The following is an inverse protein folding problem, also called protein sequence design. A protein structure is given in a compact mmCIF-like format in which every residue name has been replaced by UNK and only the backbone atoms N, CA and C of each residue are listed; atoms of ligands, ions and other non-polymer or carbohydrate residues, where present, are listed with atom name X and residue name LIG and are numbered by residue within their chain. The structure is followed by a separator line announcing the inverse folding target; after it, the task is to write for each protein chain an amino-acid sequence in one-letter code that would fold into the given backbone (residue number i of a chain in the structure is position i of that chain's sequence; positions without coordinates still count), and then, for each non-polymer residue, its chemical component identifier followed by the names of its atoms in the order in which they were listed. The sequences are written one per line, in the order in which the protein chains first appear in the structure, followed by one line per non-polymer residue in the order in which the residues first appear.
data_IF_732191097797
#
_entry.id   IF_732191097797
#
_cell.length_a   1.000
_cell.length_b   1.000
_cell.length_c   1.000
_cell.angle_alpha   90.00
_cell.angle_beta   90.00
_cell.angle_gamma   90.00
#
_symmetry.space_group_name_H-M   'P 1'
#
loop_
_entity.id
_entity.type
_entity.pdbx_description
1 polymer ?
#
# COMPACT_ATOMS: atom_id res chain seq x y z
N UNK A 1 7.28 16.09 11.97
CA UNK A 1 8.08 14.32 11.31
C UNK A 1 9.04 14.58 10.88
N UNK A 2 9.32 13.18 10.26
CA UNK A 2 10.76 13.25 9.54
C UNK A 2 10.37 13.94 8.09
N UNK A 3 9.34 13.19 7.58
CA UNK A 3 8.56 13.48 6.25
C UNK A 3 8.84 15.43 6.25
N UNK A 4 7.92 15.95 7.04
CA UNK A 4 8.11 17.56 7.44
C UNK A 4 9.55 17.87 7.53
N UNK A 5 10.05 17.47 8.20
CA UNK A 5 11.46 18.17 8.38
C UNK A 5 12.46 17.72 6.88
N UNK A 6 12.39 16.70 5.94
CA UNK A 6 12.99 16.51 5.20
C UNK A 6 12.41 17.45 4.04
N UNK A 7 10.85 17.58 3.71
CA UNK A 7 10.43 18.29 2.56
C UNK A 7 10.98 20.20 2.99
N UNK A 8 10.78 20.50 4.23
CA UNK A 8 11.36 21.80 5.08
C UNK A 8 12.61 22.28 4.56
N UNK A 9 13.62 21.01 4.57
CA UNK A 9 14.89 21.30 4.54
C UNK A 9 15.39 21.10 2.86
N UNK A 10 14.91 19.85 2.12
CA UNK A 10 14.75 19.79 0.62
C UNK A 10 14.38 20.53 -0.55
N UNK A 11 13.00 20.88 -0.08
CA UNK A 11 11.89 21.72 -1.49
C UNK A 11 11.72 22.67 -1.32
N UNK A 12 12.26 23.92 0.63
CA UNK A 12 12.02 24.85 1.31
C UNK A 12 10.60 24.91 1.39
N UNK A 13 9.74 23.99 1.60
CA UNK A 13 8.08 24.13 1.26
C UNK A 13 7.76 24.16 3.25
N UNK A 14 6.92 24.89 3.38
CA UNK A 14 6.34 24.57 4.60
C UNK A 14 5.02 23.73 5.02
N UNK A 15 5.29 22.58 5.93
CA UNK A 15 4.28 21.87 5.77
C UNK A 15 3.39 21.80 7.39
N UNK A 16 2.27 21.91 7.00
CA UNK A 16 1.65 21.79 8.39
C UNK A 16 0.68 20.52 8.94
N UNK A 17 1.25 19.63 10.32
CA UNK A 17 0.72 18.38 9.74
C UNK A 17 -0.51 18.44 11.25
N UNK A 18 -1.59 17.77 11.15
CA UNK A 18 -2.66 17.64 11.16
C UNK A 18 -3.21 16.32 11.97
N UNK A 19 -3.03 16.41 13.38
CA UNK A 19 -3.08 15.08 13.78
C UNK A 19 -4.75 14.95 13.92
N UNK A 20 -5.42 13.79 13.49
CA UNK A 20 -6.85 13.66 13.86
C UNK A 20 -7.17 12.09 13.95
N UNK A 21 -8.78 11.76 14.64
CA UNK A 21 -9.25 10.32 14.70
C UNK A 21 -9.19 9.70 13.68
N UNK A 22 -9.00 8.37 13.70
CA UNK A 22 -9.46 7.34 12.84
C UNK A 22 -10.58 7.93 12.23
N UNK A 23 -11.72 8.04 12.98
CA UNK A 23 -13.33 8.41 12.38
C UNK A 23 -13.44 10.13 11.89
N UNK A 24 -12.35 10.99 12.27
CA UNK A 24 -12.50 12.32 11.21
C UNK A 24 -11.89 11.93 9.82
N UNK A 25 -10.31 11.32 10.39
CA UNK A 25 -10.00 10.66 8.91
C UNK A 25 -9.97 10.20 8.25
N UNK A 26 -11.23 9.47 7.99
CA UNK A 26 -12.08 8.05 7.02
C UNK A 26 -13.11 9.79 6.82
N UNK A 27 -13.96 10.31 7.47
CA UNK A 27 -15.11 11.32 6.94
C UNK A 27 -14.10 12.64 5.87
N UNK A 28 -13.27 12.58 5.86
CA UNK A 28 -12.27 13.98 5.50
C UNK A 28 -11.76 13.02 4.20
N UNK A 29 -11.18 12.01 4.05
CA UNK A 29 -10.90 11.25 2.63
C UNK A 29 -12.02 11.11 1.94
N UNK A 30 -13.66 10.42 2.61
CA UNK A 30 -14.58 10.20 2.03
C UNK A 30 -15.16 11.80 1.34
N UNK A 31 -14.76 12.64 1.91
CA UNK A 31 -15.61 14.03 1.35
C UNK A 31 -14.22 14.71 0.64
N UNK A 32 -12.75 14.22 0.19
CA UNK A 32 -12.10 14.74 -0.41
C UNK A 32 -11.64 16.01 0.56
N UNK A 33 -11.63 16.69 1.52
CA UNK A 33 -11.54 17.54 2.47
C UNK A 33 -9.83 17.43 2.83
N UNK A 34 -8.96 17.38 2.27
CA UNK A 34 -7.53 17.08 2.59
C UNK A 34 -7.01 18.10 1.39
N UNK A 35 -5.50 18.40 1.34
CA UNK A 35 -4.68 18.61 0.45
C UNK A 35 -3.86 17.22 0.48
N UNK A 36 -3.40 16.43 1.27
CA UNK A 36 -2.39 15.61 1.20
C UNK A 36 -2.74 14.71 2.53
N UNK A 37 -2.71 13.63 2.40
CA UNK A 37 -3.06 12.69 3.74
C UNK A 37 -1.86 11.69 3.57
N UNK A 38 -1.51 10.91 4.84
CA UNK A 38 -0.93 9.48 4.59
C UNK A 38 -1.76 8.69 5.36
N UNK A 39 -1.46 7.60 4.00
CA UNK A 39 -2.45 6.17 4.52
C UNK A 39 -1.72 5.16 4.05
N UNK A 40 -1.84 3.80 5.06
CA UNK A 40 -1.39 2.54 5.23
C UNK A 40 -2.52 2.13 4.09
N UNK A 41 -1.66 1.77 3.25
CA UNK A 41 -2.20 0.50 2.38
C UNK A 41 -1.87 -0.93 2.49
N UNK A 42 -2.91 -1.67 2.67
CA UNK A 42 -2.47 -3.29 3.11
C UNK A 42 -3.29 -3.91 1.60
N UNK A 43 -2.54 -4.62 0.70
CA UNK A 43 -3.29 -5.64 -0.05
C UNK A 43 -4.27 -6.79 0.64
N UNK A 44 -4.80 -7.08 -0.47
CA UNK A 44 -6.35 -7.55 0.28
C UNK A 44 -5.63 -9.24 -0.05
N UNK A 45 -4.76 -9.65 -0.83
CA UNK A 45 -4.74 -11.16 -1.34
C UNK A 45 -2.98 -10.88 -2.08
N UNK A 46 -2.27 -11.90 -1.87
CA UNK A 46 -1.18 -12.22 -2.07
C UNK A 46 -0.94 -11.71 -3.69
N UNK A 47 -0.68 -10.56 -4.03
CA UNK A 47 -0.69 -10.23 -5.72
C UNK A 47 -0.56 -8.56 -5.67
N UNK A 48 0.55 -8.57 -6.41
CA UNK A 48 0.13 -6.86 -7.45
C UNK A 48 -1.22 -6.08 -7.31
N UNK A 49 -1.41 -6.57 -8.04
CA UNK A 49 -2.88 -6.05 -7.98
C UNK A 49 -4.12 -6.44 -7.01
N UNK A 50 -3.34 -6.81 -5.56
CA UNK A 50 -4.61 -6.62 -4.47
C UNK A 50 -3.76 -5.00 -3.74
N UNK A 51 -3.09 -4.46 -4.85
CA UNK A 51 -2.82 -3.01 -4.34
C UNK A 51 -3.05 -2.21 -5.39
N UNK A 52 -3.05 -2.54 -6.89
CA UNK A 52 -3.97 -1.83 -8.10
C UNK A 52 -5.01 -1.67 -7.59
N UNK A 53 -6.05 -2.75 -7.84
CA UNK A 53 -7.28 -2.66 -7.97
C UNK A 53 -8.13 -1.83 -7.17
N UNK A 54 -7.99 -1.05 -6.06
CA UNK A 54 -8.71 -0.29 -5.16
C UNK A 54 -8.31 1.54 -6.13
N UNK A 55 -7.51 1.48 -6.96
CA UNK A 55 -7.46 2.72 -7.52
C UNK A 55 -8.66 3.08 -8.96
N UNK A 56 -9.10 1.88 -9.40
CA UNK A 56 -10.20 2.02 -10.53
C UNK A 56 -11.07 2.71 -10.10
N UNK A 57 -11.26 3.29 -11.61
CA UNK A 57 -12.70 4.49 -11.64
C UNK A 57 -13.96 4.25 -10.40
N UNK A 58 -14.49 3.19 -11.08
CA UNK A 58 -15.73 2.42 -10.33
C UNK A 58 -15.53 1.49 -8.54
N UNK A 59 -14.07 1.48 -7.91
CA UNK A 59 -13.93 1.23 -6.98
C UNK A 59 -13.82 1.78 -5.47
N UNK A 60 -14.79 1.06 -4.97
CA UNK A 60 -15.35 2.03 -3.49
C UNK A 60 -14.43 2.06 -2.62
N UNK A 61 -12.97 1.68 -2.40
CA UNK A 61 -12.10 1.84 -1.76
C UNK A 61 -11.25 3.17 -2.83
N UNK A 62 -11.39 3.54 -3.47
CA UNK A 62 -10.82 4.47 -4.40
C UNK A 62 -11.18 6.08 -3.85
N UNK A 63 -10.61 5.84 -2.20
CA UNK A 63 -10.72 7.61 -1.49
C UNK A 63 -10.10 8.58 -1.97
N UNK A 64 -9.60 8.61 -2.89
CA UNK A 64 -8.54 9.60 -4.06
C UNK A 64 -9.10 10.01 -5.16
N UNK A 65 -10.35 9.37 -5.71
CA UNK A 65 -11.60 9.72 -6.53
C UNK A 65 -10.47 9.84 -8.22
N UNK A 66 -9.78 8.57 -7.75
CA UNK A 66 -8.94 8.89 -9.15
C UNK A 66 -9.46 7.98 -10.34
N UNK A 67 -9.64 9.13 -11.82
CA UNK A 67 -10.24 8.55 -12.60
C UNK A 67 -9.30 8.80 -14.34
N UNK A 68 -8.95 8.07 -14.20
CA UNK A 68 -8.39 7.27 -15.62
C UNK A 68 -8.83 5.68 -16.33
N UNK A 69 -9.69 6.19 -17.48
CA UNK A 69 -10.11 4.76 -17.92
C UNK A 69 -8.79 3.99 -19.17
N UNK A 70 -8.28 4.85 -19.27
CA UNK A 70 -6.53 3.98 -19.61
C UNK A 70 -6.25 2.99 -18.21
N UNK A 71 -6.43 3.24 -17.50
CA UNK A 71 -5.60 2.70 -15.88
C UNK A 71 -6.84 1.37 -15.78
N UNK A 72 -8.16 1.46 -16.08
CA UNK A 72 -8.95 0.90 -15.93
C UNK A 72 -8.88 -0.31 -16.85
N UNK A 73 -8.62 0.08 -18.35
CA UNK A 73 -8.46 -0.84 -19.16
C UNK A 73 -7.48 -2.08 -18.82
N UNK A 74 -5.89 -0.90 -18.40
CA UNK A 74 -5.16 -2.06 -18.48
C UNK A 74 -5.45 -3.01 -17.29
N UNK A 75 -5.57 -2.54 -16.13
CA UNK A 75 -6.38 -3.51 -14.93
C UNK A 75 -7.23 -4.36 -14.94
N UNK A 76 -8.03 -4.11 -16.36
CA UNK A 76 -8.87 -4.91 -16.81
C UNK A 76 -8.56 -6.52 -17.67
N UNK A 77 -7.39 -5.95 -18.29
CA UNK A 77 -6.82 -6.70 -19.43
C UNK A 77 -5.75 -7.75 -18.41
N UNK A 78 -5.06 -6.72 -16.91
CA UNK A 78 -4.01 -8.06 -16.43
C UNK A 78 -5.18 -8.78 -15.75
N UNK A 79 -6.44 -8.27 -15.21
CA UNK A 79 -7.12 -9.37 -14.72
C UNK A 79 -7.88 -10.77 -15.95
N UNK A 80 -8.10 -10.62 -16.80
CA UNK A 80 -7.86 -11.57 -18.21
C UNK A 80 -7.17 -11.95 -18.39
N UNK A 81 -5.75 -11.45 -17.89
CA UNK A 81 -4.52 -12.16 -18.52
C UNK A 81 -4.46 -13.78 -18.20
N UNK A 82 -4.15 -14.94 -18.97
CA UNK A 82 -3.87 -16.23 -18.52
C UNK A 82 -1.99 -16.01 -18.62
N UNK A 83 -1.29 -15.54 -19.36
CA UNK A 83 0.14 -15.19 -19.81
C UNK A 83 0.51 -14.47 -17.90
N UNK A 84 1.38 -15.00 -17.71
CA UNK A 84 2.06 -14.73 -16.20
C UNK A 84 2.82 -13.10 -16.46
N UNK A 85 3.95 -13.30 -17.31
CA UNK A 85 4.83 -12.60 -18.00
C UNK A 85 3.88 -11.24 -18.37
N UNK A 86 3.35 -11.17 -20.07
CA UNK A 86 1.90 -10.19 -20.36
C UNK A 86 1.22 -9.32 -18.92
N UNK A 87 0.70 -10.34 -18.14
CA UNK A 87 0.12 -10.24 -16.43
C UNK A 87 0.58 -8.67 -16.35
N UNK A 88 2.13 -9.52 -15.67
CA UNK A 88 2.98 -8.56 -14.73
C UNK A 88 3.56 -7.42 -15.77
N UNK A 89 3.14 -7.09 -16.96
CA UNK A 89 3.56 -6.10 -18.03
C UNK A 89 2.53 -4.83 -17.46
N UNK A 90 1.57 -5.76 -18.18
CA UNK A 90 0.05 -4.27 -17.45
C UNK A 90 0.35 -3.81 -16.27
N UNK A 91 0.29 -4.63 -15.31
CA UNK A 91 0.33 -4.38 -13.95
C UNK A 91 1.20 -3.40 -13.64
N UNK A 92 2.24 -3.49 -14.41
CA UNK A 92 3.93 -2.51 -14.23
C UNK A 92 3.28 -1.52 -15.15
N UNK A 93 2.45 -0.80 -16.30
CA UNK A 93 1.91 0.00 -17.13
C UNK A 93 1.02 0.69 -16.47
N UNK A 94 -0.10 -0.29 -15.34
CA UNK A 94 -1.07 0.84 -14.54
C UNK A 94 -0.13 1.14 -13.58
N UNK A 95 0.47 0.81 -12.85
CA UNK A 95 1.75 1.34 -11.60
C UNK A 95 1.89 2.51 -12.00
N UNK A 96 3.10 2.26 -13.03
CA UNK A 96 3.91 3.74 -14.02
C UNK A 96 2.70 4.53 -14.25
N UNK A 97 1.64 4.41 -14.92
CA UNK A 97 0.64 5.52 -15.06
C UNK A 97 0.08 6.31 -13.83
N UNK A 98 -0.42 5.54 -12.84
CA UNK A 98 -0.51 5.51 -11.67
C UNK A 98 0.56 6.76 -10.48
N UNK A 99 1.56 6.67 -10.24
CA UNK A 99 2.66 7.24 -9.95
C UNK A 99 3.01 8.03 -10.91
N UNK A 100 3.09 8.29 -12.19
CA UNK A 100 3.62 9.12 -12.96
C UNK A 100 2.20 10.50 -12.83
N UNK A 101 0.84 10.11 -12.49
CA UNK A 101 0.08 11.01 -12.54
C UNK A 101 0.32 11.88 -11.41
N UNK A 102 1.13 11.57 -10.66
CA UNK A 102 1.03 12.11 -9.38
C UNK A 102 -0.27 12.10 -8.02
N UNK A 103 -1.06 10.77 -8.36
CA UNK A 103 -2.31 10.96 -7.66
C UNK A 103 -1.84 10.01 -6.16
N UNK A 104 -1.07 9.43 -6.33
CA UNK A 104 -0.58 9.01 -4.70
C UNK A 104 1.11 8.96 -4.87
N UNK A 105 1.91 9.02 -4.12
CA UNK A 105 3.21 8.68 -3.71
C UNK A 105 3.93 7.59 -2.81
N UNK A 106 4.30 6.57 -3.08
CA UNK A 106 4.73 5.77 -1.79
C UNK A 106 5.73 6.23 -1.23
N UNK A 107 5.90 5.98 0.09
CA UNK A 107 7.15 6.50 0.89
C UNK A 107 7.21 5.46 1.31
N UNK A 108 7.42 3.92 2.04
CA UNK A 108 8.20 3.37 2.54
C UNK A 108 7.06 2.08 2.63
N UNK A 109 7.50 1.33 2.59
CA UNK A 109 7.25 -0.57 2.73
C UNK A 109 7.26 -0.50 4.85
N UNK A 110 6.05 -0.80 5.23
CA UNK A 110 5.89 -1.05 6.66
C UNK A 110 6.28 -2.17 7.09
N UNK A 111 7.07 -2.63 7.91
CA UNK A 111 7.37 -3.83 8.45
C UNK A 111 7.11 -4.45 10.05
N UNK A 112 7.10 -5.55 10.60
CA UNK A 112 7.11 -6.08 11.46
C UNK A 112 8.33 -6.54 11.83
N UNK A 113 9.00 -6.18 12.93
CA UNK A 113 10.19 -6.71 13.70
C UNK A 113 9.66 -7.71 14.82
N UNK A 114 10.01 -9.19 14.42
CA UNK A 114 9.96 -10.00 15.57
C UNK A 114 11.17 -9.96 16.23
N UNK A 115 11.26 -10.86 17.75
CA UNK A 115 12.51 -11.27 18.75
C UNK A 115 11.97 -12.70 19.28
N UNK A 116 12.76 -13.59 18.70
CA UNK A 116 12.61 -14.83 18.85
C UNK A 116 14.05 -15.38 19.45
N UNK A 117 13.94 -15.95 20.75
CA UNK A 117 14.46 -16.76 21.39
C UNK A 117 15.34 -17.87 20.36
N UNK A 118 16.82 -17.47 20.55
CA UNK A 118 17.71 -18.61 19.22
C UNK A 118 16.68 -20.90 20.16
N UNK A 119 16.62 -20.35 21.33
CA UNK A 119 16.16 -21.98 21.44
C UNK A 119 14.97 -22.38 20.85
N UNK A 120 13.95 -21.46 20.27
CA UNK A 120 12.64 -21.32 19.66
C UNK A 120 12.66 -21.36 17.89
N UNK A 121 12.52 -22.90 17.51
CA UNK A 121 12.23 -22.80 15.96
C UNK A 121 10.72 -23.14 15.28
N UNK A 122 10.52 -22.77 14.37
CA UNK A 122 9.16 -23.29 13.45
C UNK A 122 8.14 -22.12 13.64
N UNK A 123 8.75 -20.81 13.83
CA UNK A 123 7.69 -19.41 13.89
C UNK A 123 7.81 -19.42 12.57
N UNK A 124 6.87 -19.38 11.50
CA UNK A 124 6.79 -18.60 10.52
C UNK A 124 5.76 -17.42 10.83
N UNK A 125 6.01 -16.68 9.44
CA UNK A 125 5.76 -15.03 9.31
C UNK A 125 4.92 -15.53 7.65
N UNK A 126 3.67 -14.98 7.04
CA UNK A 126 3.18 -14.87 6.20
C UNK A 126 3.74 -13.52 5.38
N UNK A 127 3.67 -13.02 4.29
CA UNK A 127 3.69 -11.91 3.71
C UNK A 127 2.65 -11.29 3.89
N UNK A 128 1.86 -10.95 5.12
CA UNK A 128 0.74 -10.07 5.86
C UNK A 128 1.39 -9.60 7.23
N UNK A 129 2.44 -10.67 7.38
CA UNK A 129 3.17 -10.10 8.60
C UNK A 129 2.63 -11.36 9.64
N UNK A 130 1.53 -12.07 9.30
CA UNK A 130 1.23 -12.61 10.70
C UNK A 130 1.72 -13.89 11.16
N UNK A 131 1.97 -14.10 12.31
CA UNK A 131 2.49 -15.19 12.88
C UNK A 131 2.17 -16.45 13.14
N UNK A 132 2.79 -17.28 12.90
CA UNK A 132 1.85 -18.82 13.24
C UNK A 132 2.74 -19.71 13.92
N UNK A 133 2.19 -20.04 15.29
CA UNK A 133 2.86 -20.58 15.97
C UNK A 133 2.59 -22.43 16.20
N UNK A 134 2.17 -22.79 15.30
CA UNK A 134 1.46 -24.17 15.39
C UNK A 134 2.65 -25.35 15.03
N UNK A 135 3.60 -24.57 14.66
CA UNK A 135 5.07 -25.64 14.54
C UNK A 135 6.57 -25.33 15.42
N UNK A 136 5.81 -24.33 16.53
CA UNK A 136 6.74 -24.32 17.34
C UNK A 136 7.57 -25.76 18.16
N UNK A 137 9.16 -25.37 18.25
CA UNK A 137 9.63 -26.43 18.97
C UNK A 137 10.48 -25.59 19.39
N UNK A 138 10.63 -26.10 20.88
CA UNK A 138 11.89 -25.62 21.81
C UNK A 138 13.36 -26.41 21.07
N UNK A 139 14.07 -25.79 20.89
CA UNK A 139 15.42 -26.80 20.88
C UNK A 139 16.17 -26.93 22.03
N UNK A 140 16.53 -28.16 22.37
CA UNK A 140 16.67 -28.79 23.52
C UNK A 140 17.92 -29.55 23.60
N UNK A 141 18.94 -28.74 22.91
CA UNK A 141 20.63 -29.03 22.75
C UNK A 141 21.10 -28.30 23.99
#
# INVERSE_FOLDING_TARGET
SALQNMWSTTLGVNVMLRGVTQAEYNTRMEAGNYELALQKVTALYDDAMGFLDRWCSEDEQNLISYENGTYDVLMGVARASEDPVARTAFLHDAETMLLGETALSPVYFDGTAHMLRDTLRGVYTDGFGNSYFAGVRANTD
#
